data_IF_680025855498
#
_entry.id   IF_680025855498
#
_cell.length_a   1.000
_cell.length_b   1.000
_cell.length_c   1.000
_cell.angle_alpha   90.00
_cell.angle_beta   90.00
_cell.angle_gamma   90.00
#
_symmetry.space_group_name_H-M   'P 1'
#
loop_
_entity.id
_entity.type
_entity.pdbx_description
1 polymer ?
#
# COMPACT_ATOMS: atom_id res chain seq x y z
N UNK A 1 9.82 7.88 -15.63
CA UNK A 1 9.20 6.68 -14.68
C UNK A 1 7.92 7.01 -14.14
N UNK A 2 7.74 8.25 -13.39
CA UNK A 2 6.55 8.93 -12.38
C UNK A 2 5.25 8.85 -13.02
N UNK A 3 5.65 9.42 -14.38
CA UNK A 3 4.73 9.87 -15.44
C UNK A 3 3.82 8.37 -15.94
N UNK A 4 4.65 7.43 -16.19
CA UNK A 4 4.46 6.03 -16.64
C UNK A 4 3.63 5.25 -15.39
N UNK A 5 4.16 5.07 -14.25
CA UNK A 5 3.19 4.67 -13.45
C UNK A 5 1.95 4.93 -13.30
N UNK A 6 2.30 6.55 -12.88
CA UNK A 6 0.86 7.54 -13.22
C UNK A 6 -0.21 7.29 -13.76
N UNK A 7 0.34 6.71 -15.38
CA UNK A 7 -0.56 6.44 -16.23
C UNK A 7 -0.71 4.94 -16.19
N UNK A 8 -0.14 4.11 -15.61
CA UNK A 8 -0.63 2.69 -15.97
C UNK A 8 -1.22 2.64 -14.34
N UNK A 9 -1.63 2.86 -13.63
CA UNK A 9 -2.53 3.31 -12.97
C UNK A 9 -3.59 4.20 -12.74
N UNK A 10 -3.98 4.87 -13.73
CA UNK A 10 -5.25 5.58 -14.15
C UNK A 10 -6.33 4.59 -14.46
N UNK A 11 -7.73 4.82 -13.93
CA UNK A 11 -8.94 4.07 -14.06
C UNK A 11 -9.14 3.07 -15.28
N UNK A 12 -8.23 4.30 -16.59
CA UNK A 12 -8.88 3.83 -17.49
C UNK A 12 -7.62 2.69 -18.55
N UNK A 13 -7.11 2.56 -17.84
CA UNK A 13 -5.63 1.35 -18.03
C UNK A 13 -6.20 -0.34 -17.11
N UNK A 14 -7.16 0.09 -16.48
CA UNK A 14 -7.99 -0.70 -15.72
C UNK A 14 -8.09 -1.95 -16.75
N UNK A 15 -9.07 -1.89 -17.60
CA UNK A 15 -8.86 -3.13 -19.01
C UNK A 15 -7.80 -3.76 -19.49
N UNK A 16 -6.71 -2.67 -19.66
CA UNK A 16 -5.15 -3.72 -19.91
C UNK A 16 -4.94 -4.27 -18.85
N UNK A 17 -4.68 -4.05 -17.40
CA UNK A 17 -4.65 -4.82 -16.34
C UNK A 17 -5.74 -5.89 -16.45
N UNK A 18 -7.03 -6.42 -16.39
CA UNK A 18 -8.00 -7.06 -16.62
C UNK A 18 -7.78 -8.17 -17.68
N UNK A 19 -6.74 -7.39 -19.09
CA UNK A 19 -6.74 -8.52 -20.35
C UNK A 19 -5.24 -9.38 -19.47
N UNK A 20 -4.80 -8.97 -18.31
CA UNK A 20 -3.81 -9.70 -17.88
C UNK A 20 -4.28 -11.24 -16.69
N UNK A 21 -3.60 -12.08 -17.21
CA UNK A 21 -4.03 -13.28 -15.80
C UNK A 21 -3.73 -12.92 -14.37
N UNK A 22 -4.40 -13.15 -13.11
CA UNK A 22 -3.93 -13.15 -12.05
C UNK A 22 -2.75 -12.90 -11.27
N UNK A 23 -1.65 -13.93 -12.11
CA UNK A 23 -0.62 -14.38 -12.01
C UNK A 23 0.51 -13.49 -12.37
N UNK A 24 0.14 -12.55 -14.06
CA UNK A 24 0.65 -11.60 -15.02
C UNK A 24 0.46 -10.29 -14.24
N UNK A 25 -1.02 -9.78 -13.48
CA UNK A 25 -1.08 -8.46 -12.77
C UNK A 25 -0.31 -8.46 -11.31
N UNK A 26 -0.29 -9.62 -10.46
CA UNK A 26 0.74 -9.44 -9.41
C UNK A 26 2.52 -8.98 -9.87
N UNK A 27 2.30 -10.13 -10.56
CA UNK A 27 3.70 -10.05 -11.58
C UNK A 27 4.31 -8.38 -11.70
N UNK A 28 3.84 -7.87 -12.52
CA UNK A 28 4.10 -6.61 -13.41
C UNK A 28 3.33 -5.51 -12.17
N UNK A 29 2.84 -5.66 -11.03
CA UNK A 29 2.52 -4.87 -9.86
C UNK A 29 3.64 -4.69 -8.99
N UNK A 30 4.38 -6.28 -9.13
CA UNK A 30 5.80 -6.35 -8.00
C UNK A 30 6.92 -6.01 -8.87
N UNK A 31 6.40 -5.80 -9.88
CA UNK A 31 8.10 -5.06 -11.06
C UNK A 31 8.14 -3.88 -10.78
N UNK A 32 6.50 -3.30 -10.90
CA UNK A 32 6.37 -1.70 -10.67
C UNK A 32 6.60 -1.14 -9.51
N UNK A 33 6.74 -1.91 -8.57
CA UNK A 33 7.58 -1.57 -6.64
C UNK A 33 8.87 -1.61 -6.83
N UNK A 34 9.26 -2.14 -7.14
CA UNK A 34 10.80 -2.71 -7.13
C UNK A 34 11.41 -1.76 -8.52
N UNK A 35 11.25 -1.63 -9.60
CA UNK A 35 11.74 -0.78 -10.64
C UNK A 35 11.56 0.99 -10.23
N UNK A 36 10.55 0.92 -9.54
CA UNK A 36 10.53 2.78 -8.62
C UNK A 36 11.31 2.78 -7.45
N UNK A 37 11.47 1.50 -6.65
CA UNK A 37 12.30 1.95 -5.57
C UNK A 37 13.68 1.59 -6.21
N UNK A 38 14.28 0.97 -7.39
CA UNK A 38 15.33 1.28 -8.00
C UNK A 38 15.94 2.54 -8.39
N UNK A 39 14.65 2.84 -9.51
CA UNK A 39 15.14 3.87 -9.94
C UNK A 39 15.18 5.27 -9.29
N UNK A 40 14.40 5.33 -8.27
CA UNK A 40 14.13 6.42 -6.65
C UNK A 40 16.09 6.66 -6.06
N UNK A 41 16.59 5.19 -6.32
CA UNK A 41 18.27 4.92 -5.25
C UNK A 41 19.04 5.59 -6.67
N UNK A 42 18.68 5.66 -7.47
CA UNK A 42 19.33 6.30 -8.74
C UNK A 42 19.69 7.53 -8.59
N UNK A 43 18.19 7.97 -8.82
CA UNK A 43 18.19 9.33 -8.34
C UNK A 43 19.39 9.84 -6.96
N UNK A 44 18.46 9.23 -6.43
CA UNK A 44 19.18 10.10 -4.92
C UNK A 44 20.82 9.65 -4.75
N UNK A 45 21.49 8.97 -5.32
CA UNK A 45 22.63 8.65 -5.67
C UNK A 45 23.30 10.06 -6.01
N UNK A 46 22.54 10.37 -7.57
CA UNK A 46 22.83 11.88 -8.06
C UNK A 46 22.09 12.96 -7.41
N UNK A 47 21.50 13.01 -6.28
CA UNK A 47 21.26 14.37 -5.31
C UNK A 47 22.48 15.18 -4.83
N UNK A 48 22.77 16.71 -4.36
CA UNK A 48 23.36 17.00 -3.74
C UNK A 48 23.11 16.40 -2.10
N UNK A 49 23.75 16.77 -1.37
CA UNK A 49 23.82 16.36 0.56
C UNK A 49 22.93 17.33 0.30
N UNK A 50 22.20 17.22 1.13
CA UNK A 50 20.52 17.94 1.85
C UNK A 50 19.49 18.13 0.22
N UNK A 51 19.69 17.48 -0.41
CA UNK A 51 18.61 17.71 -1.59
C UNK A 51 17.35 16.73 -1.51
N UNK A 52 16.29 17.54 -1.73
CA UNK A 52 14.87 16.55 -1.91
C UNK A 52 14.33 16.89 -3.44
N UNK A 53 13.67 15.67 -4.05
CA UNK A 53 13.22 15.73 -5.35
C UNK A 53 11.65 15.14 -4.96
N UNK A 54 10.65 16.25 -5.60
CA UNK A 54 9.09 15.35 -4.83
C UNK A 54 8.83 15.77 -6.33
N UNK A 55 8.42 14.06 -6.82
CA UNK A 55 7.35 14.21 -7.99
C UNK A 55 6.04 13.63 -7.53
N UNK A 56 5.00 14.26 -7.37
CA UNK A 56 3.08 14.18 -7.19
C UNK A 56 2.50 14.33 -8.31
N UNK A 57 1.47 13.45 -8.60
CA UNK A 57 0.67 13.05 -9.61
C UNK A 57 -0.52 12.52 -9.04
N UNK A 58 -1.83 12.18 -9.75
CA UNK A 58 -2.70 11.81 -8.79
C UNK A 58 -2.31 10.49 -8.23
N UNK A 59 -1.84 9.11 -9.28
CA UNK A 59 -1.90 8.13 -8.88
C UNK A 59 -0.96 7.49 -8.06
N UNK A 60 0.83 8.02 -7.92
CA UNK A 60 1.58 8.08 -7.97
C UNK A 60 2.72 9.51 -7.37
N UNK A 61 2.67 9.34 -5.98
CA UNK A 61 3.71 10.32 -5.09
C UNK A 61 4.73 9.96 -5.00
N UNK A 62 5.93 10.40 -4.85
CA UNK A 62 7.41 9.94 -4.37
C UNK A 62 8.13 11.23 -4.22
N UNK A 63 9.00 11.20 -3.41
CA UNK A 63 9.80 11.49 -3.05
C UNK A 63 11.38 11.10 -2.28
N UNK A 64 11.87 11.86 -2.89
CA UNK A 64 13.56 11.24 -2.69
C UNK A 64 14.46 12.15 -2.37
N UNK A 65 14.95 11.86 -1.09
CA UNK A 65 15.86 13.05 -0.36
C UNK A 65 17.22 12.14 -0.23
N UNK A 66 18.35 12.94 -0.18
CA UNK A 66 19.84 12.96 0.36
C UNK A 66 19.56 13.78 1.36
N UNK A 67 20.02 13.53 2.50
CA UNK A 67 20.11 14.18 3.33
C UNK A 67 21.09 14.21 4.47
N UNK A 68 21.64 15.15 5.63
CA UNK A 68 22.73 14.71 6.42
C UNK A 68 22.44 14.05 7.04
N UNK A 69 22.99 13.31 8.14
CA UNK A 69 22.82 12.56 9.47
C UNK A 69 23.39 13.14 10.59
N UNK A 70 24.58 14.78 10.15
CA UNK A 70 25.22 15.00 10.94
C UNK A 70 24.11 16.44 11.45
N UNK A 71 24.70 16.42 13.09
CA UNK A 71 23.35 18.00 13.90
C UNK A 71 22.29 17.28 13.93
N UNK A 72 21.25 18.41 14.12
CA UNK A 72 19.90 18.23 14.58
C UNK A 72 19.06 17.70 13.03
N UNK A 73 18.37 16.75 13.04
CA UNK A 73 17.74 16.25 12.09
C UNK A 73 16.42 15.94 12.76
N UNK A 74 15.38 16.03 11.94
CA UNK A 74 13.76 16.08 12.37
C UNK A 74 13.40 14.88 11.60
N UNK A 75 12.32 14.44 12.67
CA UNK A 75 11.54 13.47 11.69
C UNK A 75 11.28 13.84 10.25
N UNK A 76 11.01 13.12 9.47
CA UNK A 76 10.65 12.60 7.91
C UNK A 76 9.29 12.26 8.18
N UNK A 77 8.49 13.08 7.27
CA UNK A 77 7.08 12.76 7.04
C UNK A 77 6.85 12.85 5.70
N UNK A 78 6.11 11.50 5.01
CA UNK A 78 5.87 11.72 3.71
C UNK A 78 4.04 11.41 3.29
N UNK A 79 3.57 11.96 2.24
CA UNK A 79 3.71 13.23 1.63
C UNK A 79 3.27 14.22 2.80
N UNK A 80 4.48 15.55 2.72
CA UNK A 80 5.03 16.68 3.63
C UNK A 80 3.43 17.08 3.37
N UNK A 81 2.20 17.83 2.65
CA UNK A 81 0.74 17.73 2.76
C UNK A 81 0.16 17.37 3.48
N UNK A 82 -0.59 18.27 4.54
CA UNK A 82 -1.38 18.14 5.73
C UNK A 82 -2.65 17.74 5.29
N UNK A 83 -2.98 16.86 4.81
CA UNK A 83 -4.42 16.52 4.19
C UNK A 83 -4.78 15.54 4.78
N UNK A 84 -6.22 15.28 4.89
CA UNK A 84 -6.86 14.14 5.43
C UNK A 84 -6.62 12.83 4.30
N UNK A 85 -5.13 12.64 3.89
CA UNK A 85 -5.13 11.40 3.45
C UNK A 85 -3.98 10.56 4.12
N UNK A 86 -3.63 9.82 3.59
CA UNK A 86 -2.42 8.80 3.69
C UNK A 86 -0.95 9.40 3.92
N UNK A 87 -0.37 8.48 5.44
CA UNK A 87 1.16 9.72 5.74
C UNK A 87 1.64 8.14 6.23
N UNK A 88 3.15 8.65 6.25
CA UNK A 88 4.06 7.71 6.79
C UNK A 88 5.75 8.49 7.22
N UNK A 89 5.82 8.04 8.88
CA UNK A 89 7.10 8.79 9.21
C UNK A 89 7.72 7.95 9.46
N UNK A 90 9.21 8.78 9.59
CA UNK A 90 10.46 8.01 9.81
C UNK A 90 11.41 9.10 10.93
N UNK A 91 11.59 8.29 12.13
CA UNK A 91 12.17 9.44 13.29
C UNK A 91 13.56 9.56 12.67
N UNK A 92 13.85 10.83 13.58
CA UNK A 92 15.41 11.34 13.30
C UNK A 92 16.46 10.46 14.04
N UNK A 93 16.02 9.68 14.54
CA UNK A 93 16.86 8.75 15.37
C UNK A 93 17.12 7.59 14.38
N UNK A 94 16.13 6.97 13.45
CA UNK A 94 16.21 6.00 12.27
C UNK A 94 17.27 6.82 11.14
N UNK A 95 16.76 7.81 10.96
CA UNK A 95 17.37 8.24 10.39
C UNK A 95 18.69 8.12 10.50
N UNK A 96 19.40 9.17 11.50
CA UNK A 96 20.98 9.31 12.18
C UNK A 96 21.64 7.61 12.40
N UNK A 97 21.11 6.70 13.07
CA UNK A 97 21.06 5.17 12.92
C UNK A 97 21.73 4.54 12.18
N UNK A 98 21.00 5.04 10.59
CA UNK A 98 21.04 4.12 9.66
C UNK A 98 21.96 5.46 8.46
N UNK A 99 22.09 6.34 8.88
CA UNK A 99 22.97 6.51 7.95
C UNK A 99 24.48 6.37 7.75
N UNK A 100 25.16 6.73 6.70
CA UNK A 100 26.25 6.41 6.18
C UNK A 100 27.58 7.56 5.88
N UNK A 101 28.54 7.63 5.93
CA UNK A 101 29.31 8.31 5.90
C UNK A 101 29.16 9.83 5.75
N UNK A 102 27.84 9.93 7.25
CA UNK A 102 27.40 11.78 7.94
C UNK A 102 26.16 11.97 6.63
N UNK A 103 25.68 10.73 5.93
CA UNK A 103 24.26 10.74 5.13
C UNK A 103 23.55 9.97 5.11
N UNK A 104 22.15 9.78 4.81
CA UNK A 104 21.22 9.32 4.43
C UNK A 104 20.42 9.11 3.54
N UNK A 105 19.86 8.14 1.74
CA UNK A 105 19.64 8.35 0.87
C UNK A 105 17.95 7.89 1.70
N UNK A 106 17.08 8.46 1.07
CA UNK A 106 15.25 7.97 1.79
C UNK A 106 14.74 8.08 0.68
N UNK A 107 13.88 6.89 0.13
CA UNK A 107 12.58 7.20 -0.71
C UNK A 107 11.35 7.18 0.20
N UNK A 108 10.47 7.78 -0.30
CA UNK A 108 9.25 7.52 -0.07
C UNK A 108 7.95 7.33 -1.35
N UNK A 109 7.53 6.12 -1.40
CA UNK A 109 6.46 6.28 -2.40
C UNK A 109 5.18 6.26 -2.29
N UNK A 110 4.01 6.68 -2.55
CA UNK A 110 2.30 6.46 -2.35
C UNK A 110 1.91 6.14 -3.79
N UNK A 111 1.60 4.52 -4.01
CA UNK A 111 0.56 4.34 -5.22
C UNK A 111 -0.74 4.19 -4.48
N UNK A 112 -1.37 5.31 -6.03
CA UNK A 112 -3.34 4.68 -5.82
C UNK A 112 -3.74 3.75 -6.76
N UNK A 113 -4.49 2.90 -6.53
CA UNK A 113 -4.74 1.71 -7.19
C UNK A 113 -4.57 0.67 -7.97
N UNK A 114 -2.63 0.58 -6.65
CA UNK A 114 -2.06 -0.22 -6.90
C UNK A 114 -2.21 -1.96 -6.05
N UNK A 115 -3.27 -1.63 -5.22
CA UNK A 115 -3.42 -2.19 -4.54
C UNK A 115 -4.73 -3.26 -5.00
N UNK A 116 -5.53 -3.61 -5.78
CA UNK A 116 -6.14 -4.82 -6.38
C UNK A 116 -5.04 -5.77 -7.12
N UNK A 117 -4.10 -5.58 -7.95
CA UNK A 117 -3.21 -6.36 -8.46
C UNK A 117 -2.15 -7.11 -7.90
N UNK A 118 -2.21 -6.62 -6.33
CA UNK A 118 -1.33 -7.51 -5.40
C UNK A 118 -2.73 -8.62 -4.54
N UNK A 119 -2.69 -9.20 -5.12
CA UNK A 119 -3.26 -10.52 -4.53
C UNK A 119 -2.97 -10.93 -2.71
N UNK A 120 -4.31 -10.59 -2.11
CA UNK A 120 -4.44 -11.38 -0.72
C UNK A 120 -4.31 -12.70 -0.94
N UNK A 121 -3.97 -13.61 -2.09
CA UNK A 121 -4.00 -15.13 -1.38
C UNK A 121 -2.85 -15.14 -0.47
N UNK A 122 -3.10 -15.93 0.29
CA UNK A 122 -2.01 -16.85 0.95
C UNK A 122 -1.21 -15.38 1.95
N UNK A 123 -2.54 -14.40 2.54
CA UNK A 123 -2.04 -13.11 3.16
C UNK A 123 -1.56 -13.98 4.62
N UNK A 124 -0.59 -13.82 5.46
CA UNK A 124 -0.56 -14.53 6.99
C UNK A 124 -1.57 -13.38 8.05
N UNK A 125 -2.69 -12.92 7.28
CA UNK A 125 -3.67 -12.31 8.03
C UNK A 125 -4.11 -12.83 9.39
N UNK A 126 -4.78 -12.53 10.24
CA UNK A 126 -5.21 -13.02 11.69
C UNK A 126 -6.83 -12.35 11.73
N UNK A 127 -7.81 -13.24 10.54
CA UNK A 127 -9.21 -13.07 10.77
C UNK A 127 -9.81 -13.19 12.34
N UNK A 128 -10.31 -12.78 12.84
CA UNK A 128 -11.10 -12.90 14.25
C UNK A 128 -12.39 -13.86 13.51
N UNK A 129 -12.74 -15.05 14.38
CA UNK A 129 -13.34 -16.20 14.24
C UNK A 129 -14.89 -16.00 13.70
N UNK A 130 -15.38 -14.62 13.76
CA UNK A 130 -16.55 -13.88 13.43
C UNK A 130 -16.42 -14.17 12.15
N UNK A 131 -15.29 -13.24 10.94
CA UNK A 131 -15.03 -13.43 9.95
C UNK A 131 -14.46 -14.41 8.91
N UNK A 132 -14.19 -15.48 9.58
CA UNK A 132 -14.26 -16.68 8.87
C UNK A 132 -15.40 -17.64 8.41
N UNK A 133 -16.60 -17.29 9.45
CA UNK A 133 -17.60 -17.84 9.12
C UNK A 133 -18.69 -17.03 7.59
N UNK A 134 -18.51 -16.08 7.85
CA UNK A 134 -19.05 -15.85 6.42
C UNK A 134 -18.45 -15.41 4.67
N UNK A 135 -19.59 -14.93 4.23
CA UNK A 135 -18.72 -14.73 2.75
C UNK A 135 -18.08 -13.45 2.23
N UNK A 136 -17.13 -13.30 3.18
CA UNK A 136 -16.20 -12.07 3.21
C UNK A 136 -15.23 -12.80 2.34
N UNK A 137 -14.71 -11.39 1.13
CA UNK A 137 -13.47 -11.17 0.73
C UNK A 137 -12.62 -10.40 1.06
N UNK A 138 -11.17 -10.97 1.33
CA UNK A 138 -10.29 -9.95 1.51
C UNK A 138 -9.91 -9.09 0.24
N UNK A 139 -9.58 -7.60 0.74
CA UNK A 139 -9.20 -6.55 -0.45
C UNK A 139 -7.68 -6.35 0.32
N UNK A 140 -7.11 -5.43 -0.51
CA UNK A 140 -6.09 -3.97 -0.15
C UNK A 140 -7.56 -3.00 0.17
N UNK A 141 -7.68 -2.60 1.34
CA UNK A 141 -8.25 -1.58 1.76
C UNK A 141 -7.52 -0.06 1.38
N UNK A 142 -6.04 0.20 1.33
CA UNK A 142 -5.41 1.42 1.29
C UNK A 142 -5.05 1.44 0.07
N UNK A 143 -3.94 2.44 -0.40
CA UNK A 143 -2.97 2.97 -0.96
C UNK A 143 -2.28 1.67 -0.81
N UNK A 144 -0.62 1.81 -1.72
CA UNK A 144 0.55 1.40 -0.52
C UNK A 144 0.89 2.34 -0.63
N UNK A 145 1.84 2.31 0.15
CA UNK A 145 3.10 3.40 0.81
C UNK A 145 4.53 2.93 0.90
N UNK A 146 5.33 3.17 0.62
CA UNK A 146 6.46 2.60 0.43
C UNK A 146 7.51 3.66 1.11
N UNK A 147 8.12 3.02 2.15
CA UNK A 147 9.29 4.04 2.55
C UNK A 147 10.94 3.00 2.43
N UNK A 148 12.04 3.42 2.07
CA UNK A 148 13.31 2.68 2.03
C UNK A 148 14.07 3.78 2.14
N UNK A 149 15.21 3.09 2.95
CA UNK A 149 16.87 4.00 3.35
C UNK A 149 18.00 2.95 2.68
N UNK A 150 19.02 3.86 2.53
CA UNK A 150 20.11 3.39 1.73
C UNK A 150 19.96 1.96 1.49
N UNK A 151 19.99 1.68 0.22
CA UNK A 151 19.30 0.44 -0.73
C UNK A 151 20.91 -0.08 -1.04
N UNK A 152 21.09 -1.07 0.10
CA UNK A 152 22.27 -1.84 -0.52
C UNK A 152 21.72 -2.77 0.30
N UNK A 153 22.36 -4.25 -0.46
CA UNK A 153 21.82 -5.36 -0.70
C UNK A 153 20.97 -6.29 -0.55
N UNK A 154 19.66 -5.88 -0.92
CA UNK A 154 18.79 -7.24 -1.20
C UNK A 154 18.15 -7.11 0.16
N UNK A 155 18.53 -6.55 1.47
CA UNK A 155 17.85 -7.01 2.91
C UNK A 155 16.87 -6.29 3.44
N UNK A 156 15.76 -6.42 4.21
CA UNK A 156 14.58 -5.70 4.35
C UNK A 156 15.55 -4.80 5.72
N UNK A 157 15.25 -3.81 5.63
CA UNK A 157 16.14 -2.42 6.88
C UNK A 157 14.92 -2.54 8.27
N UNK A 158 15.51 -3.41 9.06
CA UNK A 158 15.08 -3.67 10.51
C UNK A 158 15.25 -2.23 11.41
N UNK A 159 14.13 -1.66 11.84
CA UNK A 159 14.33 -0.72 12.72
C UNK A 159 14.05 -0.78 13.90
N UNK A 160 15.15 -0.22 14.83
CA UNK A 160 14.91 -0.30 16.16
C UNK A 160 13.52 0.37 16.66
N UNK A 161 13.66 1.84 16.02
CA UNK A 161 12.03 2.97 16.06
C UNK A 161 11.56 2.98 14.81
N UNK A 162 10.17 1.62 15.23
CA UNK A 162 9.10 1.46 14.15
C UNK A 162 8.99 2.53 13.18
N UNK A 163 8.48 2.21 11.85
CA UNK A 163 8.16 3.24 11.15
C UNK A 163 6.70 3.02 11.24
N UNK A 164 6.14 4.14 11.44
CA UNK A 164 4.11 4.89 11.97
C UNK A 164 3.99 5.38 10.08
N UNK A 165 2.86 4.51 10.07
CA UNK A 165 1.93 5.01 8.79
C UNK A 165 0.77 5.58 9.31
N UNK A 166 -0.22 5.85 8.94
CA UNK A 166 -1.72 5.87 8.93
C UNK A 166 -2.16 6.36 7.37
N UNK A 167 -3.12 5.33 7.11
CA UNK A 167 -3.75 5.45 5.40
C UNK A 167 -4.99 5.60 5.77
N UNK A 168 -5.28 6.26 4.64
CA UNK A 168 -7.16 6.53 4.28
C UNK A 168 -7.96 4.99 3.32
N UNK A 169 -8.74 5.14 4.31
CA UNK A 169 -9.81 3.63 3.57
C UNK A 169 -10.52 3.81 1.92
N UNK A 170 -9.84 3.05 1.78
CA UNK A 170 -10.78 3.08 0.37
C UNK A 170 -12.66 3.01 -0.09
N UNK A 171 -12.77 1.66 0.87
CA UNK A 171 -14.26 1.36 1.58
C UNK A 171 -14.35 1.24 2.62
N UNK A 172 -15.40 2.22 2.32
CA UNK A 172 -15.88 2.01 4.25
C UNK A 172 -16.56 1.20 4.51
N UNK A 173 -16.44 0.31 5.62
CA UNK A 173 -17.59 -0.42 6.15
C UNK A 173 -18.63 -0.09 7.38
N UNK A 174 -19.74 -0.39 7.60
CA UNK A 174 -20.43 0.25 8.28
C UNK A 174 -20.34 -0.72 9.58
N UNK A 175 -19.72 -1.96 9.20
CA UNK A 175 -19.74 -3.35 10.19
C UNK A 175 -18.10 -3.56 10.30
N UNK A 176 -17.64 -3.99 11.38
CA UNK A 176 -16.70 -4.62 11.96
C UNK A 176 -15.40 -4.13 11.02
N UNK A 177 -14.72 -3.44 11.47
CA UNK A 177 -13.28 -2.94 11.13
C UNK A 177 -11.85 -3.97 11.62
N UNK A 178 -11.48 -4.88 10.68
CA UNK A 178 -10.79 -5.77 11.01
C UNK A 178 -9.13 -5.62 10.36
N UNK A 179 -8.82 -4.27 10.29
CA UNK A 179 -7.53 -4.12 9.67
C UNK A 179 -6.93 -4.47 10.51
N UNK A 180 -5.71 -5.05 9.14
CA UNK A 180 -4.38 -5.67 9.38
C UNK A 180 -3.20 -5.38 8.64
N UNK A 181 -2.39 -4.48 10.12
CA UNK A 181 -1.15 -3.72 8.98
C UNK A 181 -0.27 -4.82 8.39
N UNK A 182 -0.49 -4.66 6.84
CA UNK A 182 0.69 -5.83 6.26
C UNK A 182 1.79 -5.24 5.51
N UNK A 183 2.49 -5.74 4.95
CA UNK A 183 3.48 -5.35 4.10
C UNK A 183 3.76 -6.54 3.09
N UNK A 184 3.87 -5.98 1.70
CA UNK A 184 4.43 -6.81 0.36
C UNK A 184 5.77 -7.75 0.91
N UNK A 185 5.84 -9.09 0.78
CA UNK A 185 6.94 -9.85 1.00
C UNK A 185 7.01 -10.63 -0.35
N UNK A 186 7.64 -10.00 -1.23
CA UNK A 186 8.17 -10.67 -2.46
C UNK A 186 9.64 -10.72 -2.46
N UNK A 187 9.75 -12.03 -3.58
CA UNK A 187 10.96 -12.43 -4.17
C UNK A 187 11.29 -11.68 -5.26
N UNK A 188 12.34 -11.17 -5.20
CA UNK A 188 13.50 -10.53 -6.47
C UNK A 188 13.48 -11.27 -7.74
N UNK A 189 13.64 -12.64 -7.35
CA UNK A 189 13.85 -13.64 -8.68
C UNK A 189 12.49 -13.93 -9.25
N UNK A 190 11.19 -13.45 -8.64
CA UNK A 190 10.28 -14.73 -9.72
C UNK A 190 9.41 -13.06 -9.71
N UNK A 191 10.05 -12.02 -8.69
CA UNK A 191 8.48 -10.85 -8.74
C UNK A 191 7.40 -11.23 -8.76
N UNK A 192 7.43 -12.19 -7.61
CA UNK A 192 5.87 -12.71 -7.09
C UNK A 192 5.85 -13.02 -5.69
N UNK A 193 4.86 -12.58 -4.63
CA UNK A 193 4.71 -12.20 -3.30
C UNK A 193 3.73 -12.51 -2.38
N UNK A 194 3.36 -12.12 -1.31
CA UNK A 194 2.29 -12.12 -0.30
C UNK A 194 2.25 -11.07 0.71
N UNK A 195 1.04 -10.89 1.07
CA UNK A 195 0.82 -9.63 2.07
C UNK A 195 1.20 -10.14 3.08
N UNK A 196 2.30 -10.15 4.29
CA UNK A 196 2.53 -10.51 5.71
C UNK A 196 2.22 -9.59 6.55
N UNK A 197 1.99 -10.09 7.78
CA UNK A 197 1.48 -9.10 9.24
C UNK A 197 3.09 -8.79 9.73
N UNK A 198 4.15 -9.93 9.36
CA UNK A 198 5.34 -10.24 10.44
C UNK A 198 6.11 -8.67 10.63
N UNK A 199 6.28 -8.71 11.93
CA UNK A 199 7.23 -7.22 12.36
C UNK A 199 5.99 -6.08 12.36
N UNK A 200 4.71 -6.20 12.11
CA UNK A 200 3.75 -4.94 12.07
C UNK A 200 2.52 -4.95 12.99
N UNK A 201 2.05 -4.34 13.35
CA UNK A 201 1.32 -3.75 14.34
C UNK A 201 0.26 -2.71 13.99
N UNK A 202 -1.03 -3.06 14.73
CA UNK A 202 -2.22 -2.19 14.70
C UNK A 202 -1.52 -1.25 15.76
N UNK A 203 -1.85 -0.15 15.66
CA UNK A 203 -1.57 1.15 16.79
C UNK A 203 -3.37 1.79 17.09
N UNK A 204 -3.91 2.33 15.76
CA UNK A 204 -5.29 2.73 16.14
C UNK A 204 -6.68 2.18 14.56
N UNK A 205 -7.87 2.39 14.61
CA UNK A 205 -8.50 2.37 13.51
C UNK A 205 -9.83 3.28 13.88
N UNK A 206 -10.37 3.43 12.98
CA UNK A 206 -11.25 4.38 12.91
C UNK A 206 -12.39 4.19 11.44
N UNK A 207 -13.46 4.69 10.69
CA UNK A 207 -13.99 4.32 9.79
C UNK A 207 -13.26 4.81 8.44
N UNK A 208 -12.51 5.66 8.74
CA UNK A 208 -11.58 6.46 7.78
C UNK A 208 -10.23 6.02 7.41
N UNK A 209 -9.48 5.83 8.39
CA UNK A 209 -8.39 5.63 8.86
C UNK A 209 -7.74 4.13 9.53
N UNK A 210 -6.57 3.97 9.39
CA UNK A 210 -5.42 3.25 10.21
C UNK A 210 -4.43 3.66 10.10
N UNK A 211 -3.85 3.38 11.27
CA UNK A 211 -2.28 3.77 12.00
C UNK A 211 -2.00 2.82 12.38
N UNK A 212 -0.65 2.21 11.50
CA UNK A 212 0.46 1.05 11.61
C UNK A 212 1.65 1.30 12.33
N UNK A 213 2.14 0.39 13.01
CA UNK A 213 3.46 0.45 13.07
C UNK A 213 4.39 -0.72 13.13
N UNK A 214 5.25 -0.54 12.21
CA UNK A 214 5.86 -1.93 11.56
C UNK A 214 7.49 -1.83 11.70
N UNK A 215 8.71 -2.47 12.00
CA UNK A 215 9.74 -2.51 12.35
C UNK A 215 10.94 -2.91 11.26
N UNK A 216 10.48 -2.93 10.09
CA UNK A 216 11.23 -2.85 8.97
C UNK A 216 10.66 -1.86 8.36
N UNK A 217 11.43 -1.87 6.87
CA UNK A 217 10.87 -0.73 5.76
C UNK A 217 10.95 -1.92 4.75
N UNK A 218 9.56 -1.14 3.66
CA UNK A 218 9.34 -2.29 2.68
C UNK A 218 8.04 -1.15 1.79
N UNK A 219 6.91 -2.22 1.02
CA UNK A 219 5.72 -1.54 0.78
C UNK A 219 4.49 -2.04 2.14
N UNK A 220 3.98 -0.87 2.15
CA UNK A 220 2.82 -1.47 3.40
C UNK A 220 1.60 -1.22 2.86
N UNK A 221 0.35 -1.75 3.32
CA UNK A 221 -0.95 -1.79 3.01
C UNK A 221 -1.78 -1.70 4.34
N UNK A 222 -3.07 -1.56 4.74
CA UNK A 222 -4.20 -2.44 5.04
C UNK A 222 -4.78 -3.15 4.40
N UNK A 223 -4.88 -4.67 5.15
CA UNK A 223 -6.15 -5.56 4.61
C UNK A 223 -7.54 -5.42 5.31
N UNK A 224 -8.53 -5.24 4.79
CA UNK A 224 -9.55 -5.65 5.23
C UNK A 224 -10.39 -6.45 4.84
N UNK A 225 -11.10 -7.41 5.61
CA UNK A 225 -12.46 -8.62 5.13
C UNK A 225 -13.37 -7.08 5.02
N UNK A 226 -13.83 -7.49 3.52
CA UNK A 226 -15.24 -7.03 2.74
C UNK A 226 -16.41 -8.09 2.71
N UNK A 227 -17.52 -7.57 3.31
CA UNK A 227 -18.56 -8.66 2.33
C UNK A 227 -19.40 -7.93 0.70
N UNK A 228 -18.93 -8.52 0.17
CA UNK A 228 -19.60 -8.55 -1.48
C UNK A 228 -21.14 -8.53 -1.36
N UNK A 229 -21.79 -7.30 -0.77
CA UNK A 229 -23.04 -7.29 -0.92
C UNK A 229 -23.44 -7.80 -2.29
N UNK A 230 -23.92 -9.03 -2.64
CA UNK A 230 -24.59 -9.35 -4.07
C UNK A 230 -26.10 -8.73 -3.60
N UNK A 231 -26.09 -7.55 -4.38
CA UNK A 231 -27.14 -6.57 -4.36
C UNK A 231 -27.78 -7.59 -6.12
N UNK A 232 -29.12 -8.49 -5.42
CA UNK A 232 -29.94 -8.99 -5.76
C UNK A 232 -30.61 -7.94 -6.84
N UNK A 233 -31.05 -7.61 -8.27
CA UNK A 233 -31.19 -7.02 -9.02
C UNK A 233 -33.03 -7.46 -8.38
N UNK A 234 -33.51 -6.67 -7.85
CA UNK A 234 -34.96 -7.08 -8.09
C UNK A 234 -35.62 -6.80 -9.68
N UNK A 235 -35.43 -8.16 -9.82
CA UNK A 235 -36.75 -9.11 -10.85
C UNK A 235 -37.77 -8.63 -10.69
N UNK A 236 -38.45 -8.30 -10.72
CA UNK A 236 -40.29 -8.14 -10.47
C UNK A 236 -40.81 -9.83 -10.63
N UNK A 237 -40.79 -10.49 -9.74
CA UNK A 237 -41.49 -11.83 -10.11
C UNK A 237 -42.98 -11.16 -11.05
N UNK A 238 -42.72 -11.90 -12.31
CA UNK A 238 -43.82 -11.43 -13.01
C UNK A 238 -45.07 -13.04 -12.69
N UNK A 239 -46.07 -12.14 -12.12
CA UNK A 239 -47.41 -13.21 -11.96
C UNK A 239 -47.81 -14.11 -12.77
N UNK A 240 -47.65 -14.80 -12.97
CA UNK A 240 -48.64 -16.10 -13.69
C UNK A 240 -49.53 -15.56 -13.99
N UNK A 241 -50.57 -15.46 -15.13
CA UNK A 241 -51.97 -15.18 -15.54
C UNK A 241 -53.00 -15.46 -14.98
N UNK A 242 -53.53 -15.17 -14.35
CA UNK A 242 -54.96 -15.93 -13.99
C UNK A 242 -55.80 -16.06 -14.97
N UNK A 243 -56.53 -17.36 -15.68
CA UNK A 243 -57.46 -17.04 -16.42
C UNK A 243 -58.76 -16.87 -15.96
N UNK A 244 -59.08 -15.91 -16.92
CA UNK A 244 -60.55 -15.71 -16.74
C UNK A 244 -61.79 -16.54 -16.40
N UNK A 245 -62.56 -16.89 -15.56
CA UNK A 245 -63.54 -17.89 -14.89
C UNK A 245 -64.93 -16.91 -15.90
N UNK A 246 -65.80 -18.00 -16.42
CA UNK A 246 -67.08 -17.64 -16.04
C UNK A 246 -67.85 -17.15 -17.45
N UNK A 247 -68.77 -17.08 -17.94
CA UNK A 247 -69.68 -17.67 -17.29
C UNK A 247 -69.99 -19.00 -17.26
#
# INVERSE_FOLDING_TARGET
MVETVNNLLQPQALNAWRDLTTSDQLRAATMLLDTVEESAFVLADNLLKTDIVRENTDNIQLEVARLSTEGNLEDLKFPETMGHGSTIQLSANTLKQNGRNGEIRVAFVLYNNLGPYLSTENASMKLGTEAMSTNHSVIVNSPVITAAINKEFSNKVYLADPVVFTVKHIKQSEENFNPNCSFWSYSKRTMTGYWSTQGCRLLTTNKTHTTCSCNHLTNFAVLMAHVEVKTWYRYPKERPNASPVTP
#
